data_IF_365196649731
#
_entry.id   IF_365196649731
#
_cell.length_a   1.000
_cell.length_b   1.000
_cell.length_c   1.000
_cell.angle_alpha   90.00
_cell.angle_beta   90.00
_cell.angle_gamma   90.00
#
_symmetry.space_group_name_H-M   'P 1'
#
loop_
_entity.id
_entity.type
_entity.pdbx_description
1 polymer ?
#
# COMPACT_ATOMS: atom_id res chain seq x y z
N UNK A 1 2.14 -19.41 10.32
CA UNK A 1 3.34 -18.05 10.05
C UNK A 1 3.01 -17.29 9.93
N UNK A 2 3.83 -16.19 9.20
CA UNK A 2 3.16 -14.86 8.69
C UNK A 2 3.44 -14.85 6.94
N UNK A 3 2.53 -14.75 6.33
CA UNK A 3 2.39 -14.78 5.04
C UNK A 3 2.54 -14.01 4.20
N UNK A 4 3.33 -12.70 4.69
CA UNK A 4 4.24 -11.68 4.50
C UNK A 4 5.76 -11.52 4.75
N UNK A 5 6.27 -12.40 5.60
CA UNK A 5 7.32 -12.71 5.74
C UNK A 5 8.32 -13.26 4.57
N UNK A 6 9.51 -12.41 3.98
CA UNK A 6 10.55 -12.34 3.13
C UNK A 6 10.35 -13.77 2.40
N UNK A 7 10.77 -15.17 3.08
CA UNK A 7 10.68 -15.96 2.23
C UNK A 7 9.22 -16.49 1.32
N UNK A 8 7.67 -16.09 2.34
CA UNK A 8 6.61 -16.17 2.04
C UNK A 8 6.32 -15.22 0.92
N UNK A 9 6.89 -14.64 0.37
CA UNK A 9 6.64 -13.31 -1.02
C UNK A 9 7.96 -13.06 -1.52
N UNK A 10 8.94 -14.04 -1.05
CA UNK A 10 10.23 -14.06 -2.01
C UNK A 10 9.66 -14.02 -3.89
N UNK A 11 8.54 -14.59 -3.97
CA UNK A 11 8.59 -15.32 -5.58
C UNK A 11 7.64 -13.56 -6.02
N UNK A 12 6.88 -12.83 -5.27
CA UNK A 12 5.75 -11.72 -5.31
C UNK A 12 6.21 -10.67 -5.19
N UNK A 13 7.71 -10.76 -5.23
CA UNK A 13 8.50 -9.21 -5.04
C UNK A 13 7.98 -8.55 -6.05
N UNK A 14 7.73 -7.24 -6.68
CA UNK A 14 7.96 -6.84 -7.78
C UNK A 14 8.71 -5.41 -8.36
N UNK A 15 9.14 -4.93 -6.87
CA UNK A 15 9.74 -3.78 -6.35
C UNK A 15 10.70 -3.90 -5.43
N UNK A 16 12.06 -3.76 -5.18
CA UNK A 16 12.50 -3.80 -3.84
C UNK A 16 13.77 -2.14 -3.49
N UNK A 17 13.94 -1.58 -2.46
CA UNK A 17 14.65 -1.01 -1.69
C UNK A 17 15.23 -1.20 -0.60
N UNK A 18 16.33 -1.55 -0.37
CA UNK A 18 17.37 -1.50 1.07
C UNK A 18 16.34 -2.49 1.77
N UNK A 19 15.80 -1.79 2.49
CA UNK A 19 14.74 -2.56 4.07
C UNK A 19 13.55 -2.84 3.72
N UNK A 20 12.97 -2.69 2.13
CA UNK A 20 11.57 -2.71 2.17
C UNK A 20 11.54 -3.46 0.49
N UNK A 21 10.07 -3.83 0.32
CA UNK A 21 9.85 -4.55 -1.10
C UNK A 21 8.66 -4.42 -1.31
N UNK A 22 7.90 -4.27 -2.21
CA UNK A 22 6.88 -4.28 -2.77
C UNK A 22 6.29 -5.48 -3.36
N UNK A 23 5.22 -5.40 -3.12
CA UNK A 23 4.36 -7.05 -3.72
C UNK A 23 3.06 -6.41 -4.39
N UNK A 24 2.39 -7.31 -5.51
CA UNK A 24 1.00 -6.86 -5.89
C UNK A 24 0.09 -7.51 -4.98
N UNK A 25 -1.31 -6.50 -4.68
CA UNK A 25 -2.36 -6.87 -3.68
C UNK A 25 -2.86 -7.65 -4.33
N UNK A 26 -3.11 -9.01 -4.05
CA UNK A 26 -3.83 -10.40 -4.53
C UNK A 26 -5.28 -9.75 -4.78
N UNK A 27 -6.09 -9.13 -4.19
CA UNK A 27 -7.19 -8.25 -4.53
C UNK A 27 -7.42 -6.52 -4.57
N UNK A 28 -6.88 -6.44 -5.70
CA UNK A 28 -6.22 -5.29 -5.97
C UNK A 28 -7.56 -4.61 -6.05
N UNK A 29 -7.83 -3.43 -5.59
CA UNK A 29 -8.97 -2.65 -5.38
C UNK A 29 -9.25 -1.48 -7.02
N UNK A 30 -8.09 -1.63 -7.68
CA UNK A 30 -7.88 -1.40 -8.59
C UNK A 30 -7.22 -1.67 -9.37
N UNK A 31 -6.39 -1.78 -10.65
CA UNK A 31 -5.55 -2.15 -10.89
C UNK A 31 -3.94 -1.19 -10.81
N UNK A 32 -3.05 -2.53 -10.76
CA UNK A 32 -2.02 -1.79 -10.35
C UNK A 32 -1.82 -1.24 -8.48
N UNK A 33 -2.54 -1.77 -7.58
CA UNK A 33 -2.78 -1.84 -6.20
C UNK A 33 -1.40 -2.70 -5.87
N UNK A 34 -0.12 -2.02 -5.00
CA UNK A 34 0.27 -2.73 -4.31
C UNK A 34 0.51 -2.65 -2.85
N UNK A 35 1.62 -3.25 -2.58
CA UNK A 35 1.79 -3.22 -1.13
C UNK A 35 3.09 -3.31 -1.12
N UNK A 36 3.91 -1.91 0.13
CA UNK A 36 5.01 -1.61 0.38
C UNK A 36 5.53 -1.91 1.78
N UNK A 37 5.76 -3.18 2.23
CA UNK A 37 6.66 -3.65 3.65
C UNK A 37 7.65 -3.57 3.44
N UNK A 38 8.25 -3.59 4.71
CA UNK A 38 9.75 -4.13 5.58
C UNK A 38 9.70 -5.77 5.06
N UNK A 39 10.88 -5.85 4.87
CA UNK A 39 11.55 -7.28 4.95
C UNK A 39 11.30 -7.86 6.18
N UNK A 40 11.76 -7.49 7.63
CA UNK A 40 11.64 -7.67 8.67
C UNK A 40 10.06 -8.06 9.03
N UNK A 41 10.01 -8.99 9.78
CA UNK A 41 8.66 -9.02 10.69
C UNK A 41 8.73 -7.66 11.36
N UNK A 42 7.67 -7.02 11.37
CA UNK A 42 6.95 -5.72 12.44
C UNK A 42 5.23 -5.78 12.44
N UNK A 43 4.80 -6.08 13.44
CA UNK A 43 3.35 -6.02 13.68
C UNK A 43 2.68 -4.82 12.50
N UNK A 44 3.30 -3.49 12.65
CA UNK A 44 2.52 -2.50 11.82
C UNK A 44 3.12 -1.12 12.10
N UNK A 45 2.68 -0.52 11.31
CA UNK A 45 3.35 0.42 11.07
C UNK A 45 4.49 1.37 12.03
N UNK A 46 3.55 1.54 13.39
CA UNK A 46 4.44 2.19 14.72
C UNK A 46 5.59 1.30 14.98
N UNK A 47 5.67 0.61 14.68
CA UNK A 47 7.09 -0.69 14.94
C UNK A 47 7.98 -0.44 13.62
N UNK A 48 7.91 0.34 12.80
CA UNK A 48 9.15 0.37 12.01
C UNK A 48 9.48 1.17 12.36
N UNK A 49 11.07 0.96 11.96
CA UNK A 49 12.19 1.74 12.47
C UNK A 49 12.07 2.95 11.38
N UNK A 50 13.32 3.92 11.43
CA UNK A 50 13.11 5.29 10.73
C UNK A 50 13.61 4.81 9.61
N UNK A 51 14.16 4.16 9.57
CA UNK A 51 15.37 3.84 7.97
C UNK A 51 14.28 2.67 7.01
N UNK A 52 13.38 1.87 7.93
CA UNK A 52 12.37 1.49 6.92
C UNK A 52 11.47 2.95 6.37
N UNK A 53 11.05 3.86 7.07
CA UNK A 53 10.07 4.40 7.14
C UNK A 53 10.63 5.23 5.76
N UNK A 54 11.99 5.75 5.84
CA UNK A 54 12.13 6.53 4.59
C UNK A 54 12.74 5.42 3.48
N UNK A 55 13.14 4.13 3.92
CA UNK A 55 12.97 3.54 2.28
C UNK A 55 11.72 3.33 1.62
N UNK A 56 10.53 2.99 2.81
CA UNK A 56 9.07 3.04 2.34
C UNK A 56 8.86 4.20 1.42
N UNK A 57 9.18 5.41 1.93
CA UNK A 57 8.65 6.79 1.62
C UNK A 57 9.93 6.91 -0.15
N UNK A 58 10.82 6.36 -0.01
CA UNK A 58 11.28 6.42 -1.43
C UNK A 58 10.59 5.94 -2.46
N UNK A 59 10.54 4.21 -2.02
CA UNK A 59 10.32 3.71 -3.04
C UNK A 59 8.50 3.84 -3.44
N UNK A 60 7.85 4.01 -2.33
CA UNK A 60 6.53 4.71 -2.96
C UNK A 60 6.48 5.53 -3.74
N UNK A 61 7.49 6.67 -3.66
CA UNK A 61 7.31 7.59 -5.14
C UNK A 61 8.09 6.88 -5.83
N UNK A 62 9.02 6.40 -6.28
CA UNK A 62 9.72 5.77 -7.58
C UNK A 62 8.51 4.78 -8.10
N UNK A 63 7.71 4.46 -7.20
CA UNK A 63 6.93 3.28 -7.84
C UNK A 63 5.16 3.83 -8.11
N UNK A 64 5.13 5.06 -7.97
CA UNK A 64 4.03 5.88 -7.95
C UNK A 64 4.19 6.86 -9.42
N UNK A 65 5.53 7.09 -9.57
CA UNK A 65 6.25 7.96 -11.04
C UNK A 65 5.87 7.24 -12.12
N UNK A 66 6.76 5.76 -12.09
CA UNK A 66 6.72 4.50 -12.77
C UNK A 66 5.33 4.40 -13.36
N UNK A 67 4.44 4.05 -12.47
CA UNK A 67 3.24 3.97 -12.40
C UNK A 67 2.78 4.61 -13.62
N UNK A 68 2.77 6.43 -13.22
CA UNK A 68 1.90 7.48 -13.90
C UNK A 68 2.88 7.34 -15.02
N UNK A 69 3.89 6.92 -15.47
CA UNK A 69 4.68 7.25 -16.77
C UNK A 69 4.43 6.32 -17.80
N UNK A 70 3.75 5.16 -17.17
CA UNK A 70 3.50 3.83 -17.42
C UNK A 70 1.78 3.53 -18.38
N UNK A 71 1.28 4.30 -17.13
CA UNK A 71 -0.41 5.09 -17.45
C UNK A 71 -0.96 5.86 -17.35
N UNK A 72 -1.00 6.34 -18.23
CA UNK A 72 -1.26 7.70 -18.55
C UNK A 72 -3.27 8.30 -18.07
N UNK A 73 -3.63 6.83 -17.53
CA UNK A 73 -5.02 6.72 -16.94
C UNK A 73 -4.81 7.17 -15.52
N UNK A 74 -3.60 6.66 -14.92
CA UNK A 74 -3.49 6.99 -13.29
C UNK A 74 -3.23 8.49 -13.26
N UNK A 75 -4.49 9.06 -12.30
CA UNK A 75 -4.20 10.62 -12.32
C UNK A 75 -4.28 10.35 -10.56
N UNK A 76 -3.97 9.95 -9.79
CA UNK A 76 -4.46 10.02 -8.36
C UNK A 76 -3.86 8.62 -7.58
N UNK A 77 -3.46 8.78 -6.30
CA UNK A 77 -2.84 7.75 -5.41
C UNK A 77 -4.12 7.54 -3.96
N UNK A 78 -3.92 6.76 -3.74
CA UNK A 78 -4.25 6.44 -2.09
C UNK A 78 -3.39 5.91 -1.37
N UNK A 79 -3.18 6.33 -0.42
CA UNK A 79 -1.59 5.66 0.48
C UNK A 79 -1.90 5.65 1.82
N UNK A 80 -1.93 4.54 2.06
CA UNK A 80 -2.25 4.11 3.49
C UNK A 80 -2.13 2.25 4.41
N UNK A 81 -2.15 2.62 5.54
CA UNK A 81 -1.63 1.66 6.09
C UNK A 81 -2.89 0.94 7.65
N UNK A 82 -3.00 0.16 7.87
CA UNK A 82 -4.02 0.10 9.05
C UNK A 82 -3.59 -0.73 10.12
N UNK A 83 -3.80 0.17 11.18
CA UNK A 83 -3.37 -0.22 12.47
C UNK A 83 -3.60 -0.82 13.58
N UNK A 84 -3.83 -2.01 13.73
CA UNK A 84 -4.75 -2.33 14.59
C UNK A 84 -6.22 -3.54 13.88
N UNK A 85 -6.87 -3.66 14.73
CA UNK A 85 -8.38 -5.10 14.39
C UNK A 85 -9.43 -3.83 13.81
N UNK A 86 -9.15 -2.73 14.79
CA UNK A 86 -10.30 -1.60 14.85
C UNK A 86 -10.35 -0.79 13.70
N UNK A 87 -9.27 -0.97 13.11
CA UNK A 87 -8.77 -0.54 12.12
C UNK A 87 -8.64 -1.03 10.44
N UNK A 88 -9.44 -2.44 10.51
CA UNK A 88 -9.51 -3.52 9.63
C UNK A 88 -7.75 -4.09 9.19
N UNK A 89 -7.11 -4.01 10.40
CA UNK A 89 -5.59 -4.75 9.81
C UNK A 89 -5.74 -6.27 9.94
N UNK A 90 -5.57 -7.00 9.48
CA UNK A 90 -5.91 -8.51 9.22
C UNK A 90 -4.63 -9.65 8.81
N UNK A 91 -3.69 -8.84 8.44
CA UNK A 91 -2.23 -9.75 8.37
C UNK A 91 -1.29 -8.52 9.63
N UNK A 92 -0.57 -9.38 10.11
CA UNK A 92 -0.10 -8.95 11.44
C UNK A 92 1.36 -8.76 11.00
N UNK A 93 2.04 -8.53 9.95
CA UNK A 93 2.72 -7.98 9.42
C UNK A 93 2.98 -6.70 8.68
N UNK A 94 3.33 -5.53 8.88
CA UNK A 94 3.00 -4.20 8.31
C UNK A 94 3.16 -3.97 7.35
N UNK A 95 2.11 -3.61 6.48
CA UNK A 95 1.98 -3.27 4.94
C UNK A 95 1.56 -1.62 4.38
N UNK A 96 1.91 -1.09 3.44
CA UNK A 96 1.41 0.34 3.04
C UNK A 96 0.46 -0.40 2.31
N UNK A 97 -0.79 0.00 1.78
CA UNK A 97 -1.04 0.09 0.64
C UNK A 97 -0.79 1.03 -0.59
N UNK A 98 -0.63 0.92 -1.50
CA UNK A 98 -0.63 2.14 -2.85
C UNK A 98 -1.90 1.61 -3.77
N UNK A 99 -2.62 2.51 -4.38
CA UNK A 99 -3.78 2.32 -4.65
C UNK A 99 -3.66 3.50 -5.74
N UNK A 100 -3.24 2.82 -7.31
CA UNK A 100 -3.57 4.25 -7.62
C UNK A 100 -5.16 4.34 -7.99
N UNK A 101 -5.02 5.48 -8.42
CA UNK A 101 -6.76 5.92 -8.62
C UNK A 101 -6.66 6.34 -10.40
N UNK A 102 -7.79 6.21 -10.93
CA UNK A 102 -8.09 6.49 -12.34
C UNK A 102 -9.68 7.58 -11.97
N UNK A 103 -10.04 8.46 -13.27
CA UNK A 103 -11.33 9.36 -13.22
C UNK A 103 -12.03 8.60 -13.51
N UNK A 104 -13.15 7.86 -12.79
CA UNK A 104 -14.73 6.98 -12.66
C UNK A 104 -14.40 5.71 -12.25
N UNK A 105 -13.12 5.45 -11.26
CA UNK A 105 -12.75 4.42 -11.03
C UNK A 105 -14.53 4.29 -9.58
N UNK A 106 -14.69 5.20 -9.33
CA UNK A 106 -15.74 5.08 -8.48
C UNK A 106 -16.84 6.51 -8.63
N UNK A 107 -18.21 6.08 -8.32
CA UNK A 107 -19.02 7.55 -8.55
C UNK A 107 -18.46 8.39 -8.17
N UNK A 108 -18.10 8.37 -6.54
CA UNK A 108 -17.26 9.53 -6.11
C UNK A 108 -16.55 9.68 -5.29
N UNK A 109 -15.28 9.87 -5.52
CA UNK A 109 -13.84 9.82 -4.91
C UNK A 109 -13.90 10.58 -3.90
N UNK A 110 -14.72 11.87 -3.75
CA UNK A 110 -14.44 12.69 -2.20
C UNK A 110 -14.68 12.31 -1.65
N UNK A 111 -13.65 12.64 -0.45
CA UNK A 111 -13.36 12.15 1.10
C UNK A 111 -12.23 11.08 1.23
N UNK A 112 -11.91 10.24 0.18
CA UNK A 112 -10.94 9.21 -0.60
C UNK A 112 -10.95 8.39 0.72
N UNK A 113 -10.00 8.84 1.97
CA UNK A 113 -9.28 8.25 3.20
C UNK A 113 -10.02 8.09 4.06
N UNK A 114 -11.06 9.11 4.04
CA UNK A 114 -11.99 8.71 5.17
C UNK A 114 -13.52 7.54 4.65
N UNK A 115 -13.26 7.35 3.69
CA UNK A 115 -14.28 6.06 3.19
C UNK A 115 -13.94 4.72 3.94
N UNK A 116 -12.95 4.60 5.21
CA UNK A 116 -12.96 3.85 6.37
C UNK A 116 -13.76 3.59 7.02
N UNK A 117 -14.70 4.77 6.90
CA UNK A 117 -16.09 4.88 7.70
C UNK A 117 -17.09 4.68 6.44
N UNK A 118 -17.71 3.81 6.19
CA UNK A 118 -18.46 3.93 4.32
C UNK A 118 -19.94 4.82 4.47
N UNK A 119 -20.47 5.27 5.68
CA UNK A 119 -21.10 5.92 5.49
C UNK A 119 -20.98 7.53 6.16
N UNK A 120 -19.48 7.95 6.24
CA UNK A 120 -18.87 9.47 6.65
C UNK A 120 -17.83 9.68 5.47
N UNK A 121 -18.28 9.52 4.00
CA UNK A 121 -16.68 9.52 3.42
C UNK A 121 -17.27 11.19 2.47
N UNK A 122 -18.77 11.19 2.84
CA UNK A 122 -18.66 12.85 2.09
C UNK A 122 -18.96 13.65 3.06
N UNK A 123 -18.73 14.94 3.01
CA UNK A 123 -18.69 16.22 3.57
C UNK A 123 -18.88 17.64 2.53
#
# INVERSE_FOLDING_TARGET
SCIFCHEAIQSRIVFEYQSVVAIDDRFPVTPGHLLVLPRRHCTDYFQMTMAEKEDADHLLGVIAREMAARDSTITGFNIGTNIGRSAGQTIFHCHIHLIPRRDGDTPSPRGGVRGVIPCRMNY
#
